data_IF_007576795251
#
_entry.id   IF_007576795251
#
_cell.length_a   1.000
_cell.length_b   1.000
_cell.length_c   1.000
_cell.angle_alpha   90.00
_cell.angle_beta   90.00
_cell.angle_gamma   90.00
#
_symmetry.space_group_name_H-M   'P 1'
#
loop_
_entity.id
_entity.type
_entity.pdbx_description
1 polymer ?
#
# COMPACT_ATOMS: atom_id res chain seq x y z
N UNK A 1 14.56 -3.13 72.58
CA UNK A 1 14.48 -3.69 70.90
C UNK A 1 13.44 -4.30 70.38
N UNK A 2 13.76 -3.51 69.34
CA UNK A 2 12.33 -3.08 68.39
C UNK A 2 11.22 -4.38 68.23
N UNK A 3 9.97 -3.72 68.67
CA UNK A 3 8.62 -4.34 68.05
C UNK A 3 8.88 -3.80 66.60
N UNK A 4 9.28 -4.27 65.71
CA UNK A 4 9.19 -4.45 64.21
C UNK A 4 7.62 -4.67 63.95
N UNK A 5 6.78 -3.33 63.97
CA UNK A 5 5.67 -3.75 63.31
C UNK A 5 6.08 -4.06 61.61
N UNK A 6 5.04 -5.29 61.76
CA UNK A 6 5.10 -5.82 60.32
C UNK A 6 4.17 -5.32 59.56
N UNK A 7 3.83 -4.43 58.51
CA UNK A 7 2.79 -4.14 58.19
C UNK A 7 1.60 -5.33 57.64
N UNK A 8 0.58 -5.20 57.07
CA UNK A 8 -0.57 -5.86 56.68
C UNK A 8 -0.11 -6.26 55.24
N UNK A 9 -0.11 -7.15 54.53
CA UNK A 9 0.07 -7.36 53.49
C UNK A 9 -0.75 -7.38 52.54
N UNK A 10 -1.10 -6.34 52.24
CA UNK A 10 -2.28 -5.34 51.24
C UNK A 10 -1.67 -6.31 49.92
N UNK A 11 -2.79 -6.50 49.36
CA UNK A 11 -2.34 -6.84 47.59
C UNK A 11 -3.39 -5.90 46.98
N UNK A 12 -2.32 -5.37 46.08
CA UNK A 12 -2.97 -4.27 45.20
C UNK A 12 -3.95 -5.11 43.92
N UNK A 13 -4.58 -4.68 43.15
CA UNK A 13 -6.15 -5.09 42.78
C UNK A 13 -6.85 -4.16 41.86
N UNK A 14 -6.42 -3.72 40.67
CA UNK A 14 -7.38 -2.36 39.92
C UNK A 14 -7.23 -1.88 41.08
N UNK A 15 -6.31 -1.20 41.40
CA UNK A 15 -5.48 0.39 42.24
C UNK A 15 -6.21 0.60 43.78
N UNK A 16 -6.90 -0.92 44.25
CA UNK A 16 -7.56 -0.95 45.50
C UNK A 16 -6.86 -2.18 46.46
N UNK A 17 -6.86 -2.04 47.67
CA UNK A 17 -5.98 -2.61 48.26
C UNK A 17 -7.18 -3.90 48.98
N UNK A 18 -6.39 -4.89 49.48
CA UNK A 18 -7.30 -5.80 50.18
C UNK A 18 -6.20 -6.54 51.07
N UNK A 19 -6.99 -6.92 51.58
CA UNK A 19 -6.24 -8.22 53.14
C UNK A 19 -6.20 -9.34 52.81
N UNK A 20 -5.68 -10.00 53.03
CA UNK A 20 -5.51 -11.58 52.54
C UNK A 20 -6.78 -12.20 53.81
N UNK A 21 -7.36 -12.92 53.07
CA UNK A 21 -8.67 -13.70 53.35
C UNK A 21 -9.94 -13.36 53.12
N UNK A 22 -9.95 -11.63 52.63
CA UNK A 22 -11.40 -11.40 51.84
C UNK A 22 -11.59 -12.27 50.04
N UNK A 23 -12.74 -12.58 50.78
CA UNK A 23 -13.18 -13.39 49.50
C UNK A 23 -13.72 -12.45 48.20
N UNK A 24 -13.42 -11.83 47.47
CA UNK A 24 -13.31 -11.41 46.19
C UNK A 24 -14.57 -11.70 45.50
N UNK A 25 -16.04 -11.50 45.21
CA UNK A 25 -16.61 -11.67 44.41
C UNK A 25 -16.66 -10.68 43.16
N UNK A 26 -15.56 -11.39 41.92
CA UNK A 26 -15.60 -10.70 40.69
C UNK A 26 -16.89 -11.20 40.31
N UNK A 27 -17.61 -9.35 40.27
CA UNK A 27 -18.90 -9.79 39.07
C UNK A 27 -19.00 -9.61 37.96
N UNK A 28 -18.94 -10.60 37.62
CA UNK A 28 -19.27 -10.66 35.64
C UNK A 28 -20.22 -10.11 35.21
N UNK A 29 -19.70 -9.77 34.12
CA UNK A 29 -20.22 -8.60 33.19
C UNK A 29 -21.25 -9.98 32.34
N UNK A 30 -22.64 -9.91 32.36
CA UNK A 30 -23.57 -10.45 31.58
C UNK A 30 -24.13 -10.16 30.70
N UNK A 31 -24.30 -9.11 30.45
CA UNK A 31 -24.84 -8.35 29.56
C UNK A 31 -23.96 -6.70 29.15
N UNK A 32 -23.90 -7.13 27.72
CA UNK A 32 -22.97 -5.72 27.19
C UNK A 32 -23.67 -5.07 26.46
N UNK A 33 -23.40 -3.72 25.93
CA UNK A 33 -24.40 -2.96 25.18
C UNK A 33 -23.09 -2.30 24.25
N UNK A 34 -22.70 -2.42 22.98
CA UNK A 34 -21.81 -1.31 22.30
C UNK A 34 -22.57 0.04 22.20
N UNK A 35 -21.76 0.74 22.83
CA UNK A 35 -21.49 2.31 22.71
C UNK A 35 -20.42 2.71 22.35
N UNK A 36 -20.56 3.33 20.96
CA UNK A 36 -19.80 4.40 20.38
C UNK A 36 -18.61 3.28 20.22
N UNK A 37 -18.50 2.03 19.75
CA UNK A 37 -17.27 1.18 19.79
C UNK A 37 -16.67 0.56 20.63
N UNK A 38 -17.17 1.33 21.90
CA UNK A 38 -16.52 0.87 23.28
C UNK A 38 -17.47 0.25 23.75
N UNK A 39 -17.42 -1.15 24.43
CA UNK A 39 -18.32 -1.89 25.05
C UNK A 39 -18.72 -1.93 26.59
N UNK A 40 -19.42 -1.26 26.86
CA UNK A 40 -20.07 -1.09 28.17
C UNK A 40 -20.86 -2.31 29.04
N UNK A 41 -20.37 -2.35 29.95
CA UNK A 41 -21.45 -3.37 30.90
C UNK A 41 -22.32 -3.11 30.79
N UNK A 42 -23.64 -3.32 31.04
CA UNK A 42 -25.14 -2.96 31.32
C UNK A 42 -25.76 -4.05 32.51
N UNK A 43 -25.18 -4.84 32.27
CA UNK A 43 -25.64 -6.36 33.43
C UNK A 43 -24.55 -7.36 34.33
N UNK A 44 -24.50 -6.54 35.31
CA UNK A 44 -23.45 -8.02 36.07
C UNK A 44 -24.24 -9.17 36.69
N UNK A 45 -24.17 -10.02 36.87
CA UNK A 45 -24.06 -11.17 37.51
C UNK A 45 -23.57 -11.67 38.61
N UNK A 46 -23.04 -12.58 40.15
CA UNK A 46 -21.94 -12.73 40.51
C UNK A 46 -22.43 -14.45 40.65
N UNK A 47 -23.43 -14.90 40.35
CA UNK A 47 -23.49 -16.27 39.79
C UNK A 47 -23.47 -16.91 38.83
N UNK A 48 -23.33 -15.83 37.14
CA UNK A 48 -23.65 -16.70 36.02
C UNK A 48 -22.32 -16.93 35.76
N UNK A 49 -21.79 -17.61 34.93
CA UNK A 49 -20.56 -17.56 33.78
C UNK A 49 -20.91 -17.07 32.41
N UNK A 50 -20.32 -16.17 31.82
CA UNK A 50 -20.55 -15.15 30.61
C UNK A 50 -22.06 -15.75 29.77
N UNK A 51 -22.99 -15.25 29.38
CA UNK A 51 -24.24 -15.78 28.86
C UNK A 51 -23.40 -15.78 27.41
N UNK A 52 -24.19 -16.73 26.76
CA UNK A 52 -23.97 -16.92 24.97
C UNK A 52 -24.32 -15.75 24.51
N UNK A 53 -23.00 -15.01 24.04
CA UNK A 53 -23.14 -13.43 23.04
C UNK A 53 -24.16 -14.16 21.79
N UNK A 54 -24.80 -13.76 21.18
CA UNK A 54 -25.30 -13.49 19.78
C UNK A 54 -24.40 -13.55 18.52
N UNK A 55 -23.09 -13.29 18.99
CA UNK A 55 -21.80 -12.96 18.23
C UNK A 55 -21.86 -14.63 17.36
N UNK A 56 -21.33 -15.01 16.16
CA UNK A 56 -20.53 -16.13 15.32
C UNK A 56 -19.62 -16.86 16.46
N UNK A 57 -19.90 -18.08 16.26
CA UNK A 57 -19.17 -19.02 16.85
C UNK A 57 -17.52 -18.86 17.03
N UNK A 58 -16.94 -18.75 15.69
CA UNK A 58 -15.57 -17.73 15.90
C UNK A 58 -15.09 -16.52 16.44
N UNK A 59 -16.37 -15.92 16.88
CA UNK A 59 -15.76 -14.71 17.84
C UNK A 59 -16.20 -14.93 19.56
N UNK A 60 -16.49 -16.36 19.78
CA UNK A 60 -16.55 -16.72 21.29
C UNK A 60 -14.77 -16.96 21.97
N UNK A 61 -14.25 -16.23 22.04
CA UNK A 61 -12.78 -16.84 23.29
C UNK A 61 -13.21 -16.18 24.42
N UNK A 62 -13.85 -17.47 25.60
CA UNK A 62 -13.28 -17.03 26.80
C UNK A 62 -11.49 -16.80 27.33
N UNK A 63 -11.41 -15.32 27.41
CA UNK A 63 -10.06 -15.38 28.19
C UNK A 63 -10.67 -14.83 29.70
N UNK A 64 -10.05 -15.43 30.61
CA UNK A 64 -10.57 -15.17 32.43
C UNK A 64 -10.68 -13.52 31.92
N UNK A 65 -11.88 -13.13 32.83
CA UNK A 65 -12.32 -11.36 32.96
C UNK A 65 -12.75 -10.85 31.87
N UNK A 66 -12.80 -11.13 30.73
CA UNK A 66 -13.63 -10.22 30.12
C UNK A 66 -14.05 -10.91 29.15
N UNK A 67 -15.47 -11.17 29.51
CA UNK A 67 -16.81 -11.31 28.75
C UNK A 67 -17.77 -10.61 27.57
N UNK A 68 -16.77 -9.36 27.25
CA UNK A 68 -17.44 -8.60 25.96
C UNK A 68 -16.45 -7.68 25.80
N UNK A 69 -15.31 -7.91 24.70
CA UNK A 69 -14.16 -7.33 23.98
C UNK A 69 -14.50 -6.61 22.54
N UNK A 70 -15.48 -7.17 21.88
CA UNK A 70 -15.39 -6.00 20.67
C UNK A 70 -17.16 -6.12 20.30
N UNK A 71 -17.31 -4.84 19.19
CA UNK A 71 -18.34 -4.48 19.19
C UNK A 71 -18.57 -5.06 17.40
N UNK A 72 -19.49 -6.15 17.44
CA UNK A 72 -19.57 -6.47 16.07
C UNK A 72 -20.52 -5.07 15.28
N UNK A 73 -20.03 -4.87 13.84
CA UNK A 73 -20.70 -4.06 13.34
C UNK A 73 -20.21 -2.53 13.17
N UNK A 74 -18.93 -2.21 14.03
CA UNK A 74 -18.41 -0.83 13.59
C UNK A 74 -17.57 -0.89 12.62
N UNK A 75 -17.71 0.11 12.05
CA UNK A 75 -16.78 0.83 11.21
C UNK A 75 -16.21 1.94 11.65
N UNK A 76 -14.72 1.01 12.20
CA UNK A 76 -13.49 2.08 12.54
C UNK A 76 -12.83 2.92 11.72
N UNK A 77 -12.72 2.51 10.26
CA UNK A 77 -12.82 3.88 9.29
C UNK A 77 -13.48 4.90 9.10
N UNK A 78 -15.03 4.83 9.02
CA UNK A 78 -16.14 5.79 9.43
C UNK A 78 -15.88 6.77 10.38
N UNK A 79 -15.43 6.29 11.85
CA UNK A 79 -15.09 6.89 12.68
C UNK A 79 -13.83 7.96 12.73
N UNK A 80 -13.42 7.87 11.69
CA UNK A 80 -11.91 8.21 11.90
C UNK A 80 -10.63 7.53 11.72
N UNK A 81 -9.88 8.08 11.23
CA UNK A 81 -8.57 7.25 11.39
C UNK A 81 -7.35 8.24 11.20
N UNK A 82 -6.34 7.39 11.08
CA UNK A 82 -5.04 8.47 10.83
C UNK A 82 -4.08 7.97 9.59
N UNK A 83 -4.96 6.65 8.96
CA UNK A 83 -4.42 6.24 7.83
C UNK A 83 -3.68 7.56 6.88
N UNK A 84 -2.76 7.37 6.07
CA UNK A 84 -2.03 8.40 4.85
C UNK A 84 -3.02 8.39 4.54
N UNK A 85 -2.68 9.80 3.21
CA UNK A 85 -3.69 9.80 2.10
C UNK A 85 -3.47 9.12 0.68
N UNK A 86 -2.53 7.97 0.75
CA UNK A 86 -2.27 7.32 -0.59
C UNK A 86 -2.30 5.81 0.90
N UNK A 87 -3.03 5.53 1.39
CA UNK A 87 -3.15 4.51 1.89
C UNK A 87 -4.87 3.97 1.99
N UNK A 88 -5.76 2.86 1.75
CA UNK A 88 -6.83 2.51 2.30
C UNK A 88 -6.99 2.26 3.47
N UNK A 89 -7.93 2.86 4.61
CA UNK A 89 -8.47 2.09 5.78
C UNK A 89 -8.94 0.77 5.77
N UNK A 90 -8.54 -0.29 6.27
CA UNK A 90 -9.33 -1.77 6.30
C UNK A 90 -10.28 -2.16 8.21
N UNK A 91 -10.84 -2.25 7.67
CA UNK A 91 -12.06 -2.35 8.94
C UNK A 91 -11.47 -3.48 9.63
N UNK A 92 -11.25 -3.89 10.58
CA UNK A 92 -10.72 -5.18 11.41
C UNK A 92 -11.80 -5.34 12.51
N UNK A 93 -12.16 -6.57 13.56
CA UNK A 93 -13.17 -6.42 14.54
C UNK A 93 -13.21 -5.63 15.66
N UNK A 94 -11.68 -5.40 15.78
CA UNK A 94 -11.80 -4.61 17.11
C UNK A 94 -10.77 -2.97 16.79
N UNK A 95 -10.51 -2.31 15.54
CA UNK A 95 -9.40 -1.56 15.21
C UNK A 95 -9.75 -1.48 13.48
N UNK A 96 -9.18 -0.60 13.42
CA UNK A 96 -8.75 -0.15 11.72
C UNK A 96 -7.20 -0.83 11.65
N UNK A 97 -7.12 -1.60 10.19
CA UNK A 97 -5.37 -1.03 9.85
C UNK A 97 -5.20 0.11 8.22
N UNK A 98 -4.41 0.22 8.38
CA UNK A 98 -4.02 1.22 7.13
C UNK A 98 -3.01 0.30 6.05
N UNK A 99 -3.52 0.32 5.01
CA UNK A 99 -2.34 -0.18 3.94
C UNK A 99 -2.10 0.78 2.86
N UNK A 100 -1.00 1.04 2.08
CA UNK A 100 -0.21 1.56 1.64
C UNK A 100 -1.42 1.62 -0.20
N UNK A 101 -1.39 2.32 -0.83
CA UNK A 101 -2.37 1.96 -1.93
C UNK A 101 -1.39 1.66 -2.85
N UNK A 102 -1.72 0.90 -4.19
CA UNK A 102 -1.15 0.49 -5.26
C UNK A 102 0.02 1.79 -5.97
N UNK A 103 1.26 0.78 -6.00
CA UNK A 103 2.16 1.83 -6.31
C UNK A 103 2.90 2.43 -5.18
N UNK A 104 2.45 2.42 -3.69
CA UNK A 104 2.80 3.08 -2.69
C UNK A 104 3.43 1.59 -2.22
N UNK A 105 4.98 2.51 -1.31
CA UNK A 105 5.22 1.53 -0.33
C UNK A 105 5.51 2.13 1.37
N UNK A 106 5.25 1.33 2.57
CA UNK A 106 5.28 1.89 4.22
C UNK A 106 4.53 1.15 4.82
N UNK A 107 3.77 1.59 5.86
CA UNK A 107 3.20 1.00 6.80
C UNK A 107 1.63 1.32 6.76
N UNK A 108 1.23 1.83 5.86
CA UNK A 108 -0.15 2.66 5.85
C UNK A 108 -0.27 3.83 6.42
N UNK A 109 0.49 4.31 7.18
CA UNK A 109 0.50 5.70 8.05
C UNK A 109 1.28 6.77 7.58
N UNK A 110 2.67 6.11 6.99
CA UNK A 110 3.71 6.60 5.89
C UNK A 110 3.80 5.75 4.99
N UNK A 111 3.28 6.88 3.48
CA UNK A 111 3.65 5.48 2.29
C UNK A 111 4.30 6.57 1.27
N UNK A 112 5.16 5.92 0.66
CA UNK A 112 6.52 6.86 -0.18
C UNK A 112 5.80 5.99 -1.47
N UNK A 113 6.13 6.81 -2.95
CA UNK A 113 6.20 6.30 -3.69
C UNK A 113 7.04 5.26 -4.26
N UNK A 114 7.07 4.23 -5.06
CA UNK A 114 7.78 3.13 -5.32
C UNK A 114 8.19 3.56 -6.31
N UNK A 115 9.59 3.83 -6.64
CA UNK A 115 10.51 4.13 -8.06
C UNK A 115 10.42 3.03 -9.28
N UNK A 116 9.29 2.15 -9.47
CA UNK A 116 9.35 0.79 -10.78
C UNK A 116 10.51 0.77 -11.72
N UNK A 117 10.77 2.18 -11.88
CA UNK A 117 12.12 2.20 -12.72
C UNK A 117 13.66 1.80 -12.09
N UNK A 118 13.47 1.58 -10.75
CA UNK A 118 14.40 1.21 -9.97
C UNK A 118 15.04 -0.16 -10.10
N UNK A 119 14.08 -1.41 -11.08
CA UNK A 119 13.78 -2.65 -10.85
C UNK A 119 13.08 -2.83 -12.40
N UNK A 120 14.13 -3.82 -12.85
CA UNK A 120 13.21 -4.70 -14.03
C UNK A 120 11.99 -5.57 -13.77
N UNK A 121 10.87 -5.67 -13.66
CA UNK A 121 9.67 -6.60 -13.88
C UNK A 121 9.40 -6.97 -12.32
N UNK A 122 9.08 -8.17 -12.35
CA UNK A 122 8.57 -8.63 -10.51
C UNK A 122 6.70 -7.69 -10.51
N UNK A 123 6.21 -7.32 -9.05
CA UNK A 123 5.29 -7.08 -8.84
C UNK A 123 5.11 -5.69 -8.91
N UNK A 124 6.58 -5.13 -8.57
CA UNK A 124 6.83 -3.63 -8.28
C UNK A 124 7.92 -2.51 -9.29
N UNK A 125 8.76 -3.77 -10.37
CA UNK A 125 9.24 -2.98 -11.13
C UNK A 125 8.45 -2.58 -12.18
N UNK A 126 9.09 -1.58 -13.47
CA UNK A 126 8.99 -1.80 -14.55
C UNK A 126 8.44 -2.80 -15.47
N UNK A 127 7.51 -2.84 -16.53
CA UNK A 127 7.73 -3.84 -17.22
C UNK A 127 7.57 -3.32 -18.91
N UNK A 128 8.38 -2.00 -18.80
CA UNK A 128 9.07 -1.38 -20.32
C UNK A 128 9.78 -2.16 -21.21
N UNK A 129 9.27 -2.06 -22.24
CA UNK A 129 9.84 -3.60 -23.65
C UNK A 129 11.45 -2.40 -23.71
N UNK A 130 12.35 -3.19 -24.44
CA UNK A 130 13.44 -2.71 -25.17
C UNK A 130 12.91 -1.77 -26.45
N UNK A 131 14.28 -0.46 -26.36
CA UNK A 131 13.61 0.69 -27.17
C UNK A 131 12.57 1.85 -26.34
N UNK A 132 12.50 1.78 -25.09
CA UNK A 132 11.90 2.59 -24.04
C UNK A 132 12.36 3.34 -23.24
N UNK A 133 12.08 4.42 -22.85
CA UNK A 133 12.84 4.93 -21.31
C UNK A 133 11.80 5.26 -20.58
N UNK A 134 12.35 3.96 -18.99
CA UNK A 134 10.83 4.22 -17.55
C UNK A 134 11.32 5.89 -17.55
N UNK A 135 9.65 6.17 -17.04
CA UNK A 135 9.76 7.22 -16.33
C UNK A 135 9.47 7.05 -14.89
N UNK A 136 9.69 7.00 -13.72
CA UNK A 136 8.95 7.18 -12.43
C UNK A 136 7.49 8.27 -12.34
N UNK A 137 6.72 7.91 -11.72
CA UNK A 137 5.54 8.95 -11.41
C UNK A 137 4.80 8.33 -9.97
N UNK A 138 4.35 9.62 -9.64
CA UNK A 138 3.49 9.17 -8.04
C UNK A 138 2.26 7.95 -8.38
N UNK A 139 2.43 7.00 -7.85
CA UNK A 139 1.78 5.98 -7.61
C UNK A 139 1.71 4.57 -9.33
N UNK A 140 2.78 5.47 -9.99
CA UNK A 140 3.14 4.37 -11.20
C UNK A 140 4.26 4.45 -12.08
N UNK A 141 4.31 4.09 -13.02
CA UNK A 141 5.07 4.36 -13.68
C UNK A 141 4.82 4.58 -15.10
N UNK A 142 5.64 5.26 -16.07
CA UNK A 142 5.05 5.42 -17.64
C UNK A 142 6.44 4.83 -18.45
N UNK A 143 6.33 4.52 -19.77
CA UNK A 143 7.17 4.08 -20.82
C UNK A 143 7.22 4.87 -22.08
N UNK A 144 8.48 5.83 -22.13
CA UNK A 144 8.59 7.17 -23.27
C UNK A 144 8.97 6.38 -24.27
N UNK A 145 8.73 6.81 -25.41
CA UNK A 145 9.41 6.39 -26.33
C UNK A 145 10.94 7.52 -27.05
N UNK A 146 11.63 7.10 -27.35
CA UNK A 146 13.20 7.97 -27.31
C UNK A 146 12.69 8.77 -28.62
N UNK A 147 13.36 9.58 -29.49
CA UNK A 147 13.16 10.76 -30.29
C UNK A 147 13.40 9.28 -31.82
N UNK A 148 12.70 9.66 -32.54
CA UNK A 148 12.50 8.61 -33.87
C UNK A 148 11.50 7.45 -33.47
N UNK A 149 10.79 7.24 -32.65
CA UNK A 149 10.34 6.02 -31.95
C UNK A 149 8.69 6.26 -31.41
N UNK A 150 7.85 5.64 -31.87
CA UNK A 150 6.68 5.45 -31.88
C UNK A 150 5.65 4.77 -31.22
N UNK A 151 4.94 5.15 -29.66
CA UNK A 151 4.25 3.89 -28.87
C UNK A 151 3.78 3.19 -29.17
N UNK A 152 3.70 1.98 -29.55
CA UNK A 152 2.88 0.88 -30.27
C UNK A 152 1.79 0.33 -29.22
N UNK A 153 2.46 -0.07 -27.82
CA UNK A 153 1.31 -0.47 -26.70
C UNK A 153 2.07 0.57 -25.20
N UNK A 154 1.33 0.18 -24.05
CA UNK A 154 1.75 0.95 -22.86
C UNK A 154 3.48 0.68 -22.48
N UNK A 155 4.01 -0.25 -23.31
CA UNK A 155 5.24 -0.86 -22.54
C UNK A 155 6.11 -0.86 -23.54
N UNK A 156 5.58 -1.23 -24.89
CA UNK A 156 6.86 -0.88 -26.20
C UNK A 156 6.88 0.87 -27.23
N UNK A 157 7.44 1.11 -28.01
CA UNK A 157 8.12 1.76 -29.01
C UNK A 157 8.18 1.15 -30.44
N UNK A 158 8.04 1.24 -31.45
CA UNK A 158 8.35 1.18 -32.72
C UNK A 158 9.04 1.97 -33.52
N UNK A 159 10.17 1.87 -34.10
CA UNK A 159 11.08 3.00 -34.96
C UNK A 159 10.03 3.17 -36.03
N UNK A 160 10.39 4.60 -36.24
CA UNK A 160 8.94 5.30 -37.52
C UNK A 160 10.59 5.37 -38.53
N UNK A 161 10.04 4.84 -39.54
CA UNK A 161 10.55 4.83 -41.32
C UNK A 161 10.03 6.53 -41.23
N UNK A 162 10.73 7.23 -41.70
CA UNK A 162 10.55 8.30 -41.70
C UNK A 162 10.54 9.03 -42.96
N UNK A 163 11.40 7.73 -43.78
CA UNK A 163 11.42 7.96 -45.56
C UNK A 163 9.88 7.31 -46.52
N UNK A 164 9.23 6.23 -45.65
CA UNK A 164 8.27 5.50 -45.56
C UNK A 164 7.16 6.12 -45.24
N UNK A 165 7.02 6.88 -44.06
CA UNK A 165 6.07 7.52 -43.73
C UNK A 165 6.10 8.77 -44.06
N UNK A 166 6.72 9.40 -45.07
CA UNK A 166 7.09 10.72 -45.29
C UNK A 166 7.39 12.04 -44.91
N UNK A 167 8.03 11.60 -43.39
CA UNK A 167 7.87 12.49 -42.32
C UNK A 167 9.37 12.78 -42.12
N UNK A 168 10.41 13.06 -43.32
CA UNK A 168 11.60 13.54 -43.58
C UNK A 168 11.66 15.18 -44.31
N UNK A 169 12.71 15.89 -43.63
CA UNK A 169 12.46 17.18 -44.31
C UNK A 169 13.74 17.38 -45.24
N UNK A 170 13.99 15.44 -46.01
CA UNK A 170 15.61 15.93 -47.09
C UNK A 170 14.62 16.79 -48.41
N UNK A 171 15.56 17.65 -49.16
CA UNK A 171 15.78 18.28 -50.86
C UNK A 171 14.97 17.62 -51.48
N UNK A 172 14.38 17.64 -52.28
CA UNK A 172 12.84 17.17 -53.34
C UNK A 172 14.10 16.45 -54.23
N UNK A 173 15.29 16.91 -54.39
CA UNK A 173 16.77 15.98 -54.93
C UNK A 173 17.28 15.15 -54.01
N UNK A 174 17.35 15.02 -53.06
CA UNK A 174 17.61 14.28 -52.30
C UNK A 174 17.40 12.87 -52.04
N UNK A 175 18.08 11.73 -51.87
CA UNK A 175 17.35 10.19 -51.40
C UNK A 175 17.37 9.86 -50.10
N UNK A 176 16.39 9.83 -49.40
CA UNK A 176 16.03 9.31 -47.75
C UNK A 176 16.25 8.36 -48.05
N UNK A 177 17.38 7.93 -46.61
CA UNK A 177 17.49 6.48 -45.86
C UNK A 177 17.27 6.37 -44.60
N UNK A 178 16.21 5.46 -44.31
CA UNK A 178 16.18 5.39 -42.84
C UNK A 178 17.13 4.84 -41.92
N UNK A 179 17.27 5.46 -40.92
CA UNK A 179 17.92 5.19 -39.79
C UNK A 179 17.51 4.87 -38.81
N UNK A 180 18.06 4.39 -37.60
CA UNK A 180 17.64 3.60 -36.67
C UNK A 180 17.30 4.92 -35.50
N UNK A 181 15.89 5.14 -34.99
CA UNK A 181 16.16 6.35 -34.54
C UNK A 181 16.20 7.59 -35.47
N UNK A 182 15.95 7.82 -36.59
CA UNK A 182 16.43 8.86 -37.28
C UNK A 182 16.22 8.75 -39.05
N UNK A 183 16.54 9.98 -39.85
CA UNK A 183 16.51 9.52 -41.23
C UNK A 183 18.12 10.41 -41.35
N UNK A 184 18.86 9.66 -42.68
CA UNK A 184 19.79 10.59 -43.65
C UNK A 184 19.35 11.51 -45.07
N UNK A 185 19.56 12.24 -44.98
CA UNK A 185 19.05 12.78 -47.02
C UNK A 185 20.63 12.77 -46.87
N UNK A 186 20.81 11.98 -48.45
CA UNK A 186 22.16 11.85 -49.09
C UNK A 186 21.66 12.75 -50.68
N UNK A 187 22.54 14.17 -51.36
CA UNK A 187 22.01 14.78 -52.34
C UNK A 187 22.52 13.43 -53.39
N UNK A 188 21.20 13.82 -54.61
CA UNK A 188 21.93 12.86 -55.34
C UNK A 188 22.85 13.39 -56.25
N UNK A 189 23.97 14.44 -56.42
CA UNK A 189 25.04 15.09 -57.09
C UNK A 189 26.32 14.45 -56.51
N UNK A 190 26.40 13.39 -55.09
CA UNK A 190 27.12 12.88 -55.12
C UNK A 190 27.61 11.47 -55.53
N UNK A 191 26.56 10.97 -55.94
CA UNK A 191 26.67 9.38 -57.28
C UNK A 191 27.05 9.45 -58.34
N UNK A 192 27.13 11.22 -58.58
CA UNK A 192 28.23 10.69 -60.22
C UNK A 192 29.66 11.15 -60.28
N UNK A 193 30.60 10.63 -59.96
CA UNK A 193 31.57 10.82 -60.26
C UNK A 193 32.53 9.64 -60.53
N UNK A 194 32.56 8.50 -61.06
CA UNK A 194 33.62 7.57 -61.55
C UNK A 194 35.05 8.26 -61.24
N UNK A 195 35.82 7.61 -60.37
CA UNK A 195 36.94 8.10 -60.55
C UNK A 195 37.66 8.31 -61.50
N UNK A 196 38.00 9.36 -62.14
CA UNK A 196 39.08 9.27 -63.11
C UNK A 196 40.15 9.19 -62.75
N UNK A 197 41.60 8.08 -62.99
CA UNK A 197 42.81 8.27 -62.57
C UNK A 197 43.26 9.36 -62.74
N UNK A 198 44.11 10.57 -61.75
CA UNK A 198 44.92 11.49 -62.12
C UNK A 198 46.05 10.97 -63.27
N UNK A 199 46.31 11.75 -64.22
CA UNK A 199 47.77 11.48 -64.80
C UNK A 199 48.88 12.30 -64.61
#
# INVERSE_FOLDING_TARGET
MDVVSIPPKHCLFYGQFYDHGEQVTIKKCVECQCDDGSMKCVRTDPETNCPRLTCPPEQQFSVPDHCCKFCPGVDYCAKGHSCHANATCLNLQTTYACQCDQGFQGDGRMCTDIDECAMEGGEVGHHCHSNTVCVNTVGSYRCDCPEGYEQVDKFGCAEVDECAAGRHRCHENAECTNTDGSYRCRDSSTIQSPAQPRR
#
